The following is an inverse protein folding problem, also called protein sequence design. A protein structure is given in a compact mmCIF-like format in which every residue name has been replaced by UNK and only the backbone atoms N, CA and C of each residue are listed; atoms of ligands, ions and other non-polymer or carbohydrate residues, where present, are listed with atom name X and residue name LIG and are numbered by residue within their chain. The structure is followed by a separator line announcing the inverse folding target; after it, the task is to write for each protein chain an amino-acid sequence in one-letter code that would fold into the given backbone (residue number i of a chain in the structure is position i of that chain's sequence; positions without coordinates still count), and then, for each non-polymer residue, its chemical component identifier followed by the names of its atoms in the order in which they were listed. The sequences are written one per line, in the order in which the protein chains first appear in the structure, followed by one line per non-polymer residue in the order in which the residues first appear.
data_IF_328850363303
#
_entry.id   IF_328850363303
#
_cell.length_a   1.000
_cell.length_b   1.000
_cell.length_c   1.000
_cell.angle_alpha   90.00
_cell.angle_beta   90.00
_cell.angle_gamma   90.00
#
_symmetry.space_group_name_H-M   'P 1'
#
loop_
_entity.id
_entity.type
_entity.pdbx_description
1 polymer ?
#
# COMPACT_ATOMS: atom_id res chain seq x y z
N UNK A 1 -12.47 13.55 9.97
CA UNK A 1 -12.37 12.53 9.00
C UNK A 1 -12.13 11.05 9.29
N UNK A 2 -13.11 10.58 8.35
CA UNK A 2 -12.82 8.95 9.14
C UNK A 2 -11.43 8.53 8.52
N UNK A 3 -10.71 7.96 9.87
CA UNK A 3 -9.57 6.90 8.99
C UNK A 3 -9.50 5.46 8.66
N UNK A 4 -9.06 5.68 7.31
CA UNK A 4 -9.33 4.41 6.31
C UNK A 4 -8.44 3.30 6.88
N UNK A 5 -7.32 3.71 7.16
CA UNK A 5 -6.39 2.61 7.72
C UNK A 5 -6.48 2.79 9.21
N UNK A 6 -6.85 2.30 10.16
CA UNK A 6 -7.00 2.14 11.70
C UNK A 6 -6.06 1.42 12.26
N UNK A 7 -5.35 0.49 11.55
CA UNK A 7 -3.97 0.23 11.82
C UNK A 7 -2.47 0.54 11.74
N UNK A 8 -2.52 1.41 11.19
CA UNK A 8 -1.42 2.03 11.05
C UNK A 8 -1.31 3.83 11.69
N UNK A 9 -0.60 4.48 11.62
CA UNK A 9 -0.20 5.93 11.58
C UNK A 9 0.49 6.22 10.91
N UNK A 10 0.49 7.05 9.72
CA UNK A 10 0.76 7.31 8.30
C UNK A 10 0.98 9.10 8.31
N UNK A 11 1.95 9.06 7.82
CA UNK A 11 2.69 10.42 7.55
C UNK A 11 3.56 10.07 5.92
N UNK A 12 2.80 10.51 4.69
CA UNK A 12 3.66 10.23 3.76
C UNK A 12 3.50 11.61 3.17
N UNK A 13 4.67 12.11 2.66
CA UNK A 13 4.67 13.69 2.01
C UNK A 13 5.18 13.12 0.02
N UNK A 14 4.12 13.72 -0.78
CA UNK A 14 4.91 14.07 -2.08
C UNK A 14 6.11 14.54 -2.40
N UNK A 15 7.49 14.62 -2.99
CA UNK A 15 8.42 15.19 -3.15
C UNK A 15 8.35 16.14 -4.38
N UNK A 16 7.45 15.71 -4.62
CA UNK A 16 6.95 16.78 -6.46
C UNK A 16 6.13 17.96 -6.07
N UNK A 17 5.32 17.13 -5.42
CA UNK A 17 3.55 18.51 -5.60
C UNK A 17 3.48 18.86 -3.57
N UNK A 18 4.60 18.59 -2.46
CA UNK A 18 4.08 18.71 -1.23
C UNK A 18 3.01 18.23 -0.41
N UNK A 19 2.07 17.23 -1.64
CA UNK A 19 0.76 17.17 -0.81
C UNK A 19 1.36 15.71 -0.25
N UNK A 20 0.17 15.94 1.07
CA UNK A 20 0.71 15.19 2.45
C UNK A 20 -0.46 14.10 2.63
N UNK A 21 -0.25 12.96 2.78
CA UNK A 21 -1.22 11.70 2.88
C UNK A 21 -0.93 11.16 4.42
N UNK A 22 -2.25 10.92 4.75
CA UNK A 22 -1.83 10.17 6.26
C UNK A 22 -3.12 9.10 5.96
N UNK A 23 -3.40 8.46 7.82
CA UNK A 23 -4.22 6.99 7.64
C UNK A 23 -6.30 7.45 7.08
N UNK A 24 -5.89 8.45 6.97
CA UNK A 24 -7.32 9.10 6.78
C UNK A 24 -7.87 9.03 4.81
N UNK A 25 -6.52 8.96 4.51
CA UNK A 25 -6.54 8.80 2.76
C UNK A 25 -6.23 8.37 2.37
N UNK A 26 -5.24 7.11 3.07
CA UNK A 26 -4.04 6.38 2.60
C UNK A 26 -4.64 4.89 3.43
N UNK A 27 -3.87 3.42 2.94
CA UNK A 27 -3.09 2.43 3.32
C UNK A 27 -2.14 1.98 3.01
N UNK A 28 -1.49 1.23 4.18
CA UNK A 28 0.02 0.75 4.13
C UNK A 28 -0.08 -0.89 3.41
N UNK A 29 0.56 -0.67 2.60
CA UNK A 29 0.81 -2.37 2.19
C UNK A 29 2.71 -2.63 2.58
N UNK A 30 3.02 -3.03 3.52
CA UNK A 30 4.87 -3.67 3.40
C UNK A 30 5.22 -4.32 2.28
N UNK A 31 6.14 -4.17 2.02
CA UNK A 31 6.85 -4.74 0.71
C UNK A 31 7.43 -5.89 0.84
N UNK A 32 7.81 -6.23 2.21
CA UNK A 32 8.28 -7.85 2.59
C UNK A 32 7.10 -8.71 2.31
N UNK A 33 5.65 -8.38 1.98
CA UNK A 33 4.92 -9.01 2.04
C UNK A 33 4.43 -9.49 0.63
N UNK A 34 4.38 -10.99 0.65
CA UNK A 34 4.12 -11.68 -0.91
C UNK A 34 3.35 -11.39 -1.35
N UNK A 35 2.23 -10.69 -0.87
CA UNK A 35 0.83 -10.29 -1.64
C UNK A 35 1.11 -9.12 -2.55
N UNK A 36 2.36 -8.21 -2.28
CA UNK A 36 1.89 -6.52 -2.67
C UNK A 36 2.18 -6.72 -3.80
N UNK A 37 3.34 -8.06 -4.67
CA UNK A 37 3.89 -8.11 -6.65
C UNK A 37 2.27 -7.95 -7.09
N UNK A 38 1.34 -8.67 -6.42
CA UNK A 38 0.40 -9.00 -6.98
C UNK A 38 -1.36 -8.20 -6.50
N UNK A 39 -0.93 -7.13 -5.61
CA UNK A 39 -2.01 -6.11 -5.25
C UNK A 39 -1.38 -4.92 -6.49
N UNK A 40 -0.65 -4.88 -6.50
CA UNK A 40 0.34 -3.68 -7.82
C UNK A 40 0.04 -3.68 -8.66
N UNK A 41 -0.19 -5.39 -9.12
CA UNK A 41 -0.77 -5.84 -10.79
C UNK A 41 -2.29 -5.53 -10.94
N UNK A 42 -3.01 -5.64 -10.08
CA UNK A 42 -4.02 -5.64 -10.07
C UNK A 42 -4.35 -4.21 -10.16
N UNK A 43 -4.24 -3.74 -8.94
CA UNK A 43 -4.22 -1.56 -8.91
C UNK A 43 -3.77 -1.13 -10.27
N UNK A 44 -2.45 -1.46 -11.28
CA UNK A 44 -2.38 -1.26 -12.49
C UNK A 44 -2.93 -1.30 -13.65
N UNK A 45 -3.88 -2.43 -13.62
CA UNK A 45 -4.58 -3.07 -14.85
C UNK A 45 -5.81 -2.22 -14.13
N UNK A 46 -6.52 -2.01 -12.93
CA UNK A 46 -7.69 -1.07 -12.45
C UNK A 46 -7.21 0.56 -13.15
N UNK A 47 -5.92 1.20 -12.85
CA UNK A 47 -5.69 2.30 -13.65
C UNK A 47 -5.64 2.55 -14.92
N UNK A 48 -5.14 1.32 -15.83
CA UNK A 48 -5.37 1.49 -17.06
C UNK A 48 -6.69 1.12 -17.52
N UNK A 49 -7.85 0.81 -17.00
CA UNK A 49 -9.25 0.08 -17.05
C UNK A 49 -10.07 1.85 -16.85
N UNK A 50 -9.30 2.87 -16.19
CA UNK A 50 -10.29 4.14 -15.48
C UNK A 50 -9.83 4.75 -16.75
N UNK A 51 -8.71 4.69 -17.50
CA UNK A 51 -8.17 5.76 -17.91
C UNK A 51 -7.13 6.45 -17.30
N UNK A 52 -6.47 5.84 -16.11
CA UNK A 52 -5.34 6.93 -15.60
C UNK A 52 -4.46 6.96 -16.33
N UNK A 53 -3.32 8.60 -15.69
CA UNK A 53 -2.23 9.18 -16.23
C UNK A 53 -1.25 7.96 -16.76
N UNK A 54 -0.93 8.20 -17.94
CA UNK A 54 0.15 6.67 -18.45
C UNK A 54 1.41 6.86 -17.44
N UNK A 55 2.42 7.96 -16.94
CA UNK A 55 3.11 7.86 -15.87
C UNK A 55 2.88 7.46 -15.11
N UNK A 56 1.87 7.51 -13.99
CA UNK A 56 1.12 6.65 -13.17
C UNK A 56 0.65 5.25 -13.48
N UNK A 57 0.39 4.75 -14.35
CA UNK A 57 0.56 3.34 -14.31
C UNK A 57 2.23 2.71 -14.71
N UNK A 58 3.07 3.21 -15.75
CA UNK A 58 4.18 3.34 -16.06
C UNK A 58 4.91 3.01 -14.16
N UNK A 59 4.62 4.22 -13.52
CA UNK A 59 5.17 4.17 -11.93
C UNK A 59 4.54 2.83 -10.69
N UNK A 60 3.54 2.76 -10.93
CA UNK A 60 3.02 1.67 -10.44
C UNK A 60 3.62 0.22 -10.86
N UNK A 61 4.08 -0.03 -12.14
CA UNK A 61 4.72 -1.22 -12.95
C UNK A 61 5.92 -1.16 -12.49
N UNK A 62 7.39 -0.03 -12.48
CA UNK A 62 8.39 0.48 -11.82
C UNK A 62 8.39 0.06 -10.46
N UNK A 63 7.24 0.04 -9.63
CA UNK A 63 7.37 0.20 -8.24
C UNK A 63 7.08 -1.39 -8.04
N UNK A 64 6.29 -2.22 -8.65
CA UNK A 64 5.86 -3.40 -8.74
C UNK A 64 7.43 -4.49 -8.60
N UNK A 65 8.11 -3.86 -9.73
CA UNK A 65 9.04 -4.54 -10.36
C UNK A 65 10.54 -4.41 -8.47
N UNK A 66 10.27 -2.96 -8.37
CA UNK A 66 11.39 -2.96 -7.04
C UNK A 66 10.98 -3.58 -5.77
N UNK A 67 9.45 -4.03 -5.32
CA UNK A 67 9.27 -4.50 -4.71
C UNK A 67 9.84 -6.13 -4.91
N UNK A 68 9.27 -6.81 -6.25
CA UNK A 68 9.92 -7.83 -6.48
C UNK A 68 11.50 -8.20 -6.40
N UNK A 69 12.29 -7.37 -6.73
CA UNK A 69 13.63 -7.23 -6.50
C UNK A 69 14.07 -7.63 -4.79
N UNK A 70 13.26 -6.29 -4.43
CA UNK A 70 13.26 -6.39 -2.75
C UNK A 70 13.00 -7.87 -2.02
N UNK A 71 12.00 -8.76 -2.90
CA UNK A 71 11.25 -9.66 -1.79
C UNK A 71 12.48 -10.82 -2.54
N UNK A 72 13.24 -11.06 -3.49
CA UNK A 72 14.05 -11.80 -4.03
C UNK A 72 15.47 -11.82 -3.31
N UNK A 73 15.82 -10.62 -2.52
CA UNK A 73 17.06 -10.03 -1.83
C UNK A 73 16.63 -10.57 -0.35
N UNK A 74 15.55 -10.93 -0.03
CA UNK A 74 14.89 -10.67 1.85
C UNK A 74 14.07 -12.36 1.71
N UNK A 75 14.05 -12.63 3.04
CA UNK A 75 13.12 -13.46 3.35
C UNK A 75 11.79 -12.73 3.68
N UNK A 76 11.04 -12.74 2.16
CA UNK A 76 9.66 -12.47 2.53
C UNK A 76 8.69 -13.01 3.05
N UNK A 77 7.41 -12.65 3.30
CA UNK A 77 6.86 -13.58 4.51
C UNK A 77 5.74 -13.11 4.02
N UNK A 78 4.49 -14.12 3.89
CA UNK A 78 3.19 -14.61 4.20
C UNK A 78 3.08 -13.35 5.25
N UNK A 79 1.88 -12.88 4.82
CA UNK A 79 1.33 -11.78 5.75
C UNK A 79 0.54 -12.17 7.35
N UNK A 80 1.29 -12.38 8.35
CA UNK A 80 1.09 -12.96 9.21
C UNK A 80 0.49 -12.67 10.73
N UNK A 81 0.02 -11.44 10.11
CA UNK A 81 -0.92 -10.88 11.29
C UNK A 81 -1.55 -11.71 12.35
N UNK A 82 -1.25 -11.83 13.63
CA UNK A 82 -1.79 -12.37 14.75
C UNK A 82 -2.28 -11.26 15.54
N UNK A 83 -3.54 -11.46 15.90
CA UNK A 83 -4.30 -11.17 17.07
C UNK A 83 -4.74 -9.49 16.24
N UNK A 84 -6.44 -9.35 17.21
CA UNK A 84 -7.14 -7.96 16.83
C UNK A 84 -7.29 -7.45 15.59
N UNK A 85 -6.88 -7.84 14.24
CA UNK A 85 -6.68 -7.22 13.08
C UNK A 85 -8.24 -6.97 12.65
N UNK A 86 -9.01 -7.60 12.75
CA UNK A 86 -10.16 -7.39 12.81
C UNK A 86 -10.99 -5.98 13.90
N UNK A 87 -10.64 -6.62 14.91
CA UNK A 87 -11.34 -5.21 15.94
C UNK A 87 -10.70 -3.81 15.67
N UNK A 88 -9.26 -4.12 15.57
CA UNK A 88 -8.39 -2.44 15.07
C UNK A 88 -8.91 -1.90 13.49
N UNK A 89 -9.32 -2.72 12.91
CA UNK A 89 -9.91 -2.47 11.32
C UNK A 89 -11.31 -1.60 11.83
N UNK A 90 -12.42 -2.28 12.50
CA UNK A 90 -13.53 -2.12 12.62
C UNK A 90 -13.54 -0.94 13.97
N UNK A 91 -13.26 -0.84 14.86
CA UNK A 91 -13.39 -0.38 15.84
C UNK A 91 -11.95 0.60 16.42
N UNK A 92 -10.99 0.72 15.74
CA UNK A 92 -9.36 1.36 15.60
C UNK A 92 -9.05 1.25 17.35
N UNK A 93 -9.57 0.03 18.08
CA UNK A 93 -8.36 0.27 19.27
C UNK A 93 -7.01 0.10 19.58
N UNK A 94 -6.61 1.35 20.04
CA UNK A 94 -4.84 1.44 20.71
C UNK A 94 -4.06 2.54 19.73
N UNK A 95 -5.47 3.62 19.02
CA UNK A 95 -4.77 4.43 18.37
C UNK A 95 -5.46 5.63 18.93
#
# INVERSE_FOLDING_TARGET
MEKIDRKFRILAVNPVNGKVYDESNSLLLCAKDKAVPAALAAYELECIRIGANPEHILSVNLLRMRVQGYQEEIESRVPDTVGDEIPRCIQGEGV
#
